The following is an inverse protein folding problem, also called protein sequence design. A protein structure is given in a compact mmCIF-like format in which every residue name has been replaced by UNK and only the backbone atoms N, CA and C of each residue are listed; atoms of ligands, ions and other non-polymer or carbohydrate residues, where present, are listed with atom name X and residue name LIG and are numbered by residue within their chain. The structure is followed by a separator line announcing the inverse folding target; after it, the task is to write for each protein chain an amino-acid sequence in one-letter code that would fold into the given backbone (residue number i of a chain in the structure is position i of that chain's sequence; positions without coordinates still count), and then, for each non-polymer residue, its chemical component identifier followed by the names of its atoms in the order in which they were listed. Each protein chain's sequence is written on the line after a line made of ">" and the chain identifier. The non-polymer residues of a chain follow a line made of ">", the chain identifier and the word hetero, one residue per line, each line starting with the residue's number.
data_IF_283196320427
#
_entry.id   IF_283196320427
#
_cell.length_a   1.000
_cell.length_b   1.000
_cell.length_c   1.000
_cell.angle_alpha   90.00
_cell.angle_beta   90.00
_cell.angle_gamma   90.00
#
_symmetry.space_group_name_H-M   'P 1'
#
loop_
_entity.id
_entity.type
_entity.pdbx_description
1 polymer ?
#
# COMPACT_ATOMS: atom_id res chain seq x y z
N UNK A 1 30.34 -0.19 22.66
CA UNK A 1 31.19 -0.77 21.59
C UNK A 1 31.92 0.39 20.94
N UNK A 2 33.00 0.51 20.78
CA UNK A 2 33.70 1.78 20.66
C UNK A 2 34.15 1.31 19.33
N UNK A 3 33.57 2.73 18.22
CA UNK A 3 34.09 2.25 17.14
C UNK A 3 35.50 3.01 16.67
N UNK A 4 36.06 2.17 15.98
CA UNK A 4 37.75 2.47 15.57
C UNK A 4 37.97 3.81 15.16
N UNK A 5 39.30 4.58 14.67
CA UNK A 5 39.38 5.60 14.24
C UNK A 5 39.98 5.18 12.65
N UNK A 6 39.25 4.27 11.81
CA UNK A 6 39.90 3.67 10.91
C UNK A 6 38.54 4.32 10.26
N UNK A 7 37.20 4.10 10.84
CA UNK A 7 35.77 4.41 9.90
C UNK A 7 35.81 6.03 9.69
N UNK A 8 36.09 6.71 10.60
CA UNK A 8 35.72 8.36 10.29
C UNK A 8 37.03 8.91 9.50
N UNK A 9 38.49 8.47 9.15
CA UNK A 9 39.02 8.77 7.98
C UNK A 9 38.41 8.86 6.47
N UNK A 10 37.95 7.43 6.33
CA UNK A 10 37.30 7.14 5.29
C UNK A 10 35.88 8.18 4.93
N UNK A 11 34.84 8.40 5.83
CA UNK A 11 34.27 9.33 5.35
C UNK A 11 34.25 10.60 4.93
N UNK A 12 35.73 11.32 5.92
CA UNK A 12 35.99 12.70 5.67
C UNK A 12 37.08 12.26 4.11
N UNK A 13 37.11 11.38 3.74
CA UNK A 13 37.76 11.14 2.38
C UNK A 13 37.09 11.13 0.98
N UNK A 14 35.85 10.92 1.50
CA UNK A 14 34.83 10.33 0.33
C UNK A 14 33.83 12.24 0.13
N UNK A 15 34.21 12.58 1.27
CA UNK A 15 33.50 14.32 1.02
C UNK A 15 34.20 14.87 0.40
N UNK A 16 35.77 15.00 0.78
CA UNK A 16 36.62 16.03 -0.15
C UNK A 16 36.39 15.69 -1.81
N UNK A 17 36.00 14.40 -1.74
CA UNK A 17 35.90 13.80 -3.58
C UNK A 17 34.82 14.23 -4.04
N UNK A 18 33.49 14.48 -3.90
CA UNK A 18 32.28 14.97 -3.81
C UNK A 18 32.77 16.92 -4.23
N UNK A 19 33.14 17.42 -3.93
CA UNK A 19 33.48 18.77 -3.95
C UNK A 19 34.20 19.53 -5.18
N UNK A 20 35.27 18.34 -5.40
CA UNK A 20 35.45 18.60 -6.87
C UNK A 20 35.75 18.43 -8.41
N UNK A 21 34.55 18.06 -8.49
CA UNK A 21 34.03 18.07 -10.14
C UNK A 21 32.64 18.49 -10.07
N UNK A 22 32.71 19.75 -10.21
CA UNK A 22 31.08 20.67 -11.32
C UNK A 22 31.87 20.91 -12.25
N UNK A 23 31.54 20.37 -13.39
CA UNK A 23 31.55 21.40 -14.77
C UNK A 23 31.13 22.75 -15.10
N UNK A 24 31.77 23.64 -15.44
CA UNK A 24 30.82 24.82 -16.14
C UNK A 24 29.54 24.77 -17.03
N UNK A 25 29.38 23.77 -17.40
CA UNK A 25 28.01 23.64 -18.35
C UNK A 25 26.72 23.67 -17.80
N UNK A 26 26.47 23.68 -16.15
CA UNK A 26 25.00 23.66 -15.63
C UNK A 26 24.73 24.90 -15.49
N UNK A 27 25.22 25.73 -15.41
CA UNK A 27 24.97 27.18 -15.28
C UNK A 27 24.24 27.60 -16.66
N UNK A 28 24.53 27.32 -17.71
CA UNK A 28 24.39 27.69 -18.81
C UNK A 28 22.29 27.15 -19.57
N UNK A 29 22.57 25.74 -19.20
CA UNK A 29 20.89 24.75 -19.34
C UNK A 29 19.69 25.93 -18.56
N UNK A 30 19.76 26.71 -17.37
CA UNK A 30 19.31 27.24 -16.58
C UNK A 30 18.25 28.61 -17.22
N UNK A 31 19.24 29.04 -18.47
CA UNK A 31 19.01 30.23 -18.64
C UNK A 31 18.30 30.32 -19.74
N UNK A 32 17.46 29.44 -20.67
CA UNK A 32 17.29 29.73 -21.63
C UNK A 32 15.94 28.83 -22.26
N UNK A 33 15.11 28.41 -21.17
CA UNK A 33 13.80 27.91 -21.34
C UNK A 33 12.99 28.13 -20.95
N UNK A 34 12.23 29.52 -21.14
CA UNK A 34 11.09 30.10 -20.60
C UNK A 34 9.62 29.37 -21.37
N UNK A 35 8.61 28.35 -20.65
CA UNK A 35 7.67 27.50 -21.12
C UNK A 35 6.42 29.02 -21.35
N UNK A 36 5.99 29.38 -22.51
CA UNK A 36 4.63 29.59 -23.04
C UNK A 36 3.81 29.04 -22.65
N UNK A 37 2.63 29.53 -22.32
CA UNK A 37 1.16 28.75 -22.06
C UNK A 37 0.97 27.31 -21.32
N UNK A 38 0.92 27.37 -19.81
CA UNK A 38 0.09 26.73 -18.85
C UNK A 38 0.32 27.32 -17.53
N UNK A 39 -0.04 27.57 -16.82
CA UNK A 39 -0.80 28.85 -15.82
C UNK A 39 0.43 28.13 -14.70
N UNK A 40 1.45 28.18 -14.64
CA UNK A 40 2.54 27.76 -13.27
C UNK A 40 3.51 29.14 -13.09
N UNK A 41 2.58 28.94 -11.32
CA UNK A 41 3.46 29.90 -10.49
C UNK A 41 4.49 29.32 -9.72
N UNK A 42 6.05 29.18 -9.79
CA UNK A 42 6.75 28.99 -9.03
C UNK A 42 7.14 29.21 -7.90
N UNK A 43 6.80 30.74 -7.77
CA UNK A 43 6.48 31.71 -6.57
C UNK A 43 5.36 31.17 -5.20
N UNK A 44 3.89 30.81 -5.92
CA UNK A 44 2.98 30.29 -5.03
C UNK A 44 3.86 28.64 -4.57
N UNK A 45 4.41 28.22 -5.74
CA UNK A 45 4.78 26.72 -4.91
C UNK A 45 5.96 26.88 -4.02
N UNK A 46 6.68 27.96 -4.27
CA UNK A 46 7.80 27.87 -2.87
C UNK A 46 7.30 28.69 -1.83
N UNK A 47 6.19 29.59 -2.11
CA UNK A 47 5.40 30.02 -0.88
C UNK A 47 4.59 28.67 0.18
N UNK A 48 4.21 27.74 -0.58
CA UNK A 48 3.23 26.74 -0.19
C UNK A 48 4.12 25.30 0.86
N UNK A 49 5.56 25.39 0.18
CA UNK A 49 6.30 24.70 0.75
C UNK A 49 6.63 25.41 1.80
N UNK A 50 6.85 26.35 2.03
CA UNK A 50 7.68 27.25 3.11
C UNK A 50 6.41 27.27 3.86
N UNK A 51 5.55 27.63 3.65
CA UNK A 51 4.02 28.15 4.43
C UNK A 51 3.87 26.43 5.28
N UNK A 52 4.20 25.26 4.77
CA UNK A 52 4.28 24.21 5.41
C UNK A 52 5.17 23.92 6.23
N UNK A 53 6.38 24.09 5.69
CA UNK A 53 8.33 23.98 6.39
C UNK A 53 7.99 25.53 7.88
N UNK A 54 6.71 26.60 8.23
CA UNK A 54 6.55 27.08 9.01
C UNK A 54 5.62 26.54 9.92
N UNK A 55 5.06 26.30 9.45
CA UNK A 55 3.79 25.35 10.18
C UNK A 55 5.15 24.02 10.92
N UNK A 56 5.31 23.18 10.21
CA UNK A 56 6.47 22.22 11.02
C UNK A 56 7.39 22.90 12.22
N UNK A 57 7.94 23.96 11.71
CA UNK A 57 8.66 24.53 12.36
C UNK A 57 8.22 24.97 13.66
N UNK A 58 7.02 26.01 13.54
CA UNK A 58 6.60 26.06 15.06
C UNK A 58 5.74 25.33 15.59
N UNK A 59 5.46 23.99 15.07
CA UNK A 59 5.26 23.13 16.11
C UNK A 59 6.65 22.78 16.68
N UNK A 60 7.72 22.45 16.03
CA UNK A 60 8.69 21.76 16.88
C UNK A 60 9.36 22.72 17.76
N UNK A 61 9.06 24.27 17.68
CA UNK A 61 9.03 25.11 18.34
C UNK A 61 8.32 25.04 19.90
N UNK A 62 7.05 25.31 19.71
CA UNK A 62 6.11 25.18 20.49
C UNK A 62 6.36 23.57 21.61
N UNK A 63 6.42 22.53 21.14
CA UNK A 63 7.40 20.99 22.04
C UNK A 63 8.42 21.43 22.37
N UNK A 64 9.20 22.43 21.94
CA UNK A 64 10.45 22.36 22.68
C UNK A 64 10.29 23.50 23.66
N UNK A 65 9.57 24.57 23.63
CA UNK A 65 9.42 25.43 24.80
C UNK A 65 8.07 25.36 25.98
N UNK A 66 7.52 24.50 25.55
CA UNK A 66 5.92 23.75 26.72
C UNK A 66 5.13 25.02 26.30
N UNK A 67 5.07 25.28 24.98
CA UNK A 67 3.89 26.70 25.24
C UNK A 67 3.16 25.86 24.21
N UNK A 68 1.83 25.74 25.37
CA UNK A 68 0.63 25.09 24.60
C UNK A 68 0.60 26.34 23.30
N UNK A 69 -0.10 26.59 22.47
CA UNK A 69 -0.34 27.12 20.97
C UNK A 69 -1.97 27.47 21.58
N UNK A 70 -2.13 28.56 22.07
CA UNK A 70 -3.54 28.86 21.51
C UNK A 70 -3.93 29.29 20.10
N UNK A 71 -4.57 28.20 19.53
CA UNK A 71 -4.81 27.95 17.91
C UNK A 71 -6.14 27.64 17.72
N UNK A 72 -6.87 28.63 17.70
CA UNK A 72 -8.03 28.49 16.59
C UNK A 72 -8.09 27.81 15.48
N UNK A 73 -8.05 26.70 15.62
CA UNK A 73 -7.60 25.32 14.46
C UNK A 73 -8.88 25.19 13.87
N UNK A 74 -8.80 25.94 12.09
CA UNK A 74 -10.46 25.34 11.45
C UNK A 74 -10.36 23.88 11.78
N UNK A 75 -11.08 23.41 12.01
CA UNK A 75 -11.64 22.05 11.93
C UNK A 75 -11.87 21.53 10.59
N UNK A 76 -10.80 20.69 10.38
CA UNK A 76 -11.11 19.86 9.48
C UNK A 76 -11.83 18.73 9.36
N UNK A 77 -12.74 19.20 8.24
CA UNK A 77 -13.82 18.40 8.05
C UNK A 77 -13.09 17.65 7.17
N UNK A 78 -13.16 16.48 7.17
CA UNK A 78 -12.29 15.27 6.28
C UNK A 78 -13.47 14.80 5.25
N UNK A 79 -14.97 15.45 5.31
CA UNK A 79 -15.89 15.34 4.47
C UNK A 79 -16.15 15.96 3.33
N UNK A 80 -15.28 17.36 3.14
CA UNK A 80 -15.67 18.12 2.47
C UNK A 80 -14.31 17.91 0.89
N UNK A 81 -15.16 16.88 0.24
CA UNK A 81 -14.42 17.11 -1.08
C UNK A 81 -13.95 18.44 -1.56
N UNK A 82 -12.57 18.38 -2.31
CA UNK A 82 -12.71 19.72 -2.97
C UNK A 82 -11.94 21.09 -1.91
N UNK A 83 -10.41 21.07 -1.42
CA UNK A 83 -10.46 22.87 -1.33
C UNK A 83 -8.65 22.69 -1.71
N UNK A 84 -7.57 21.61 -1.00
CA UNK A 84 -6.33 22.01 -1.34
C UNK A 84 -5.85 20.79 -1.85
N UNK A 85 -5.58 20.63 -3.39
CA UNK A 85 -4.57 20.69 -4.52
C UNK A 85 -4.22 21.25 -5.71
N UNK A 86 -3.64 22.49 -5.98
CA UNK A 86 -3.18 22.16 -6.86
C UNK A 86 -2.74 21.37 -7.88
N UNK A 87 -3.19 21.21 -9.14
CA UNK A 87 -2.73 19.74 -9.71
C UNK A 87 -1.43 19.55 -9.84
N UNK A 88 -0.91 18.27 -9.29
CA UNK A 88 0.05 17.93 -9.29
C UNK A 88 1.26 17.89 -10.27
N UNK A 89 1.39 18.61 -11.39
CA UNK A 89 1.87 18.10 -12.50
C UNK A 89 3.43 17.17 -12.53
N UNK A 90 4.11 16.69 -11.45
CA UNK A 90 5.37 16.49 -10.90
C UNK A 90 5.05 15.45 -9.46
N UNK A 91 5.53 14.43 -9.74
CA UNK A 91 6.41 13.86 -8.61
C UNK A 91 7.28 12.66 -8.32
N UNK A 92 7.21 12.10 -7.49
CA UNK A 92 9.07 11.45 -7.20
C UNK A 92 8.51 10.13 -7.46
N UNK A 93 7.20 10.17 -6.78
CA UNK A 93 6.55 8.43 -6.97
C UNK A 93 5.16 8.41 -7.28
N UNK A 94 4.72 7.95 -8.22
CA UNK A 94 2.98 8.13 -8.94
C UNK A 94 2.78 6.51 -8.19
N UNK A 95 1.57 6.67 -7.89
CA UNK A 95 1.24 5.12 -7.23
C UNK A 95 -0.11 5.32 -7.72
N UNK A 96 -0.54 4.20 -8.87
CA UNK A 96 -1.77 3.67 -9.36
C UNK A 96 -2.65 2.90 -8.56
N UNK A 97 -3.36 3.47 -8.14
CA UNK A 97 -4.42 2.49 -7.70
C UNK A 97 -4.61 3.36 -6.17
N UNK A 98 -5.82 4.08 -5.39
CA UNK A 98 -6.01 4.19 -3.94
C UNK A 98 -5.94 3.20 -2.91
N UNK A 99 -6.49 1.74 -3.64
CA UNK A 99 -6.64 0.69 -2.35
C UNK A 99 -5.83 0.64 -1.13
N UNK A 100 -6.42 -0.46 -0.70
CA UNK A 100 -5.49 -0.43 0.85
C UNK A 100 -3.91 -1.03 0.49
N UNK A 101 -3.23 -1.02 -0.27
CA UNK A 101 -1.73 -1.56 -1.29
C UNK A 101 -1.29 -0.06 -1.09
N UNK A 102 -2.22 0.65 -2.26
CA UNK A 102 -1.46 1.74 -3.09
C UNK A 102 -1.45 2.95 -1.96
N UNK A 103 -2.56 3.03 -1.15
CA UNK A 103 -2.18 3.57 0.71
C UNK A 103 -1.30 2.87 1.34
N UNK A 104 -1.10 1.88 1.56
CA UNK A 104 -0.21 1.37 2.39
C UNK A 104 1.09 1.77 1.93
N UNK A 105 1.58 1.77 0.90
CA UNK A 105 2.83 1.95 0.04
C UNK A 105 3.35 3.52 -0.03
N UNK A 106 2.28 4.16 0.19
CA UNK A 106 2.52 5.45 0.25
C UNK A 106 2.81 6.09 1.58
N UNK A 107 2.33 5.05 2.43
CA UNK A 107 2.28 5.43 4.21
C UNK A 107 3.55 4.80 4.43
N UNK A 108 4.29 3.93 3.95
CA UNK A 108 5.01 3.27 4.50
C UNK A 108 6.38 4.24 3.73
N UNK A 109 6.65 4.14 2.54
CA UNK A 109 7.52 5.53 1.83
C UNK A 109 7.38 6.67 2.80
N UNK A 110 6.32 7.22 3.23
CA UNK A 110 6.49 8.66 3.65
C UNK A 110 7.01 8.85 5.65
N UNK A 111 6.44 7.66 5.76
CA UNK A 111 6.95 7.14 7.13
C UNK A 111 8.35 7.06 7.48
N UNK A 112 8.80 6.26 6.21
CA UNK A 112 10.61 6.22 6.15
C UNK A 112 11.34 6.98 5.90
N UNK A 113 11.16 7.75 5.36
CA UNK A 113 11.64 8.68 4.17
C UNK A 113 10.91 10.18 4.70
N UNK A 114 10.70 11.13 5.76
CA UNK A 114 9.69 12.02 5.87
C UNK A 114 10.35 13.38 5.32
N UNK A 115 9.58 13.78 4.56
CA UNK A 115 9.95 15.46 4.08
C UNK A 115 10.73 15.25 2.23
N UNK A 116 11.50 13.75 1.91
CA UNK A 116 12.23 13.24 1.19
C UNK A 116 11.80 13.29 -0.35
N UNK A 117 10.43 13.18 -0.41
CA UNK A 117 9.62 12.46 -1.71
C UNK A 117 8.19 13.49 -1.58
N UNK A 118 8.05 13.56 -2.89
CA UNK A 118 6.95 13.82 -3.27
C UNK A 118 5.85 12.44 -4.03
N UNK A 119 4.74 12.17 -3.47
CA UNK A 119 4.08 10.85 -3.22
C UNK A 119 3.18 11.32 -3.96
N UNK A 120 2.12 10.68 -4.79
CA UNK A 120 0.95 10.83 -5.76
C UNK A 120 0.50 9.54 -5.62
N UNK A 121 -0.93 9.67 -5.23
CA UNK A 121 -1.65 8.52 -5.25
C UNK A 121 -2.46 8.73 -6.29
N UNK A 122 -3.19 8.23 -7.03
CA UNK A 122 -4.25 8.11 -8.36
C UNK A 122 -5.16 7.12 -8.20
N UNK A 123 -6.63 7.84 -7.75
CA UNK A 123 -7.95 6.62 -7.82
C UNK A 123 -8.61 6.86 -8.62
N UNK A 124 -9.65 6.23 -9.17
CA UNK A 124 -10.03 6.88 -10.30
C UNK A 124 -11.60 6.11 -9.65
N UNK A 125 -12.10 5.75 -8.41
CA UNK A 125 -13.22 5.57 -7.56
C UNK A 125 -13.28 6.42 -6.09
N UNK A 126 -13.00 7.17 -5.94
CA UNK A 126 -12.97 7.83 -4.57
C UNK A 126 -14.39 6.79 -3.59
N UNK A 127 -15.42 6.52 -4.21
CA UNK A 127 -15.90 6.24 -2.95
C UNK A 127 -15.95 4.24 -3.12
N UNK A 128 -14.73 4.16 -3.90
CA UNK A 128 -14.45 2.44 -3.47
C UNK A 128 -15.49 1.58 -4.02
N UNK A 129 -16.64 1.68 -4.48
CA UNK A 129 -17.41 0.70 -4.45
C UNK A 129 -17.51 -0.25 -5.26
N UNK A 130 -16.31 -0.30 -5.71
CA UNK A 130 -16.22 -1.72 -6.75
C UNK A 130 -14.98 -1.92 -6.50
N UNK A 131 -13.74 -1.49 -5.07
CA UNK A 131 -12.65 -2.27 -5.12
C UNK A 131 -12.76 -3.47 -4.02
N UNK A 132 -11.82 -4.28 -4.34
CA UNK A 132 -11.70 -5.42 -4.11
C UNK A 132 -11.59 -5.12 -2.51
N UNK A 133 -10.49 -4.33 -1.95
CA UNK A 133 -10.49 -4.49 -0.35
C UNK A 133 -12.00 -4.28 0.03
N UNK A 134 -12.89 -3.55 -0.49
CA UNK A 134 -14.29 -2.47 0.49
C UNK A 134 -14.91 -3.97 0.31
N UNK A 135 -14.85 -4.83 -0.97
CA UNK A 135 -16.08 -6.08 -1.15
C UNK A 135 -14.91 -7.39 -0.46
N UNK A 136 -14.25 -7.36 0.18
CA UNK A 136 -13.66 -8.60 0.75
C UNK A 136 -14.28 -9.00 2.16
N UNK A 137 -13.95 -10.01 2.58
CA UNK A 137 -14.47 -10.82 4.50
C UNK A 137 -13.21 -10.17 5.11
N UNK A 138 -12.23 -9.12 5.13
CA UNK A 138 -11.52 -8.94 5.75
C UNK A 138 -10.84 -9.74 6.96
N UNK A 139 -10.32 -10.92 6.00
CA UNK A 139 -9.55 -12.22 6.85
C UNK A 139 -8.01 -11.51 7.04
N UNK A 140 -7.76 -12.03 7.90
CA UNK A 140 -6.08 -12.12 8.58
C UNK A 140 -5.63 -13.15 9.21
N UNK A 141 -4.91 -14.30 8.70
CA UNK A 141 -4.45 -15.47 9.01
C UNK A 141 -3.28 -15.71 8.85
N UNK A 142 -2.29 -16.50 9.62
CA UNK A 142 -1.20 -16.93 9.56
C UNK A 142 -1.17 -18.77 8.69
N UNK A 143 -1.89 -18.89 8.84
CA UNK A 143 -2.08 -20.56 8.57
C UNK A 143 -2.16 -19.87 6.96
N UNK A 144 -0.77 -20.41 6.67
CA UNK A 144 -0.22 -20.70 4.70
C UNK A 144 0.82 -21.74 4.89
N UNK A 145 0.77 -21.94 3.63
CA UNK A 145 2.06 -23.28 3.33
C UNK A 145 3.03 -22.66 2.67
N UNK A 146 3.79 -21.61 2.36
CA UNK A 146 4.52 -21.08 1.72
C UNK A 146 5.18 -20.16 2.75
N UNK A 147 6.59 -20.08 3.72
CA UNK A 147 7.09 -19.24 4.62
C UNK A 147 6.75 -17.81 4.46
N UNK A 148 7.00 -17.14 3.43
CA UNK A 148 7.12 -15.83 2.83
C UNK A 148 5.69 -15.58 2.91
N UNK A 149 4.49 -16.18 2.91
CA UNK A 149 3.35 -15.91 3.07
C UNK A 149 2.88 -15.89 4.77
N UNK A 150 3.50 -16.62 5.59
CA UNK A 150 3.38 -16.87 7.10
C UNK A 150 3.93 -15.27 7.21
N UNK A 151 5.44 -14.87 6.94
CA UNK A 151 6.08 -13.98 7.46
C UNK A 151 5.83 -12.61 6.96
N UNK A 152 4.91 -12.21 5.48
CA UNK A 152 4.26 -11.67 5.42
C UNK A 152 2.72 -10.97 6.37
N UNK A 153 2.39 -12.18 6.76
CA UNK A 153 0.92 -11.94 7.74
C UNK A 153 1.29 -12.11 9.04
N UNK A 154 2.36 -12.31 9.68
CA UNK A 154 2.90 -12.20 10.80
C UNK A 154 3.13 -10.49 11.24
N UNK A 155 3.69 -10.55 10.20
CA UNK A 155 3.82 -8.73 10.17
C UNK A 155 3.00 -7.63 9.90
N UNK A 156 1.34 -8.40 9.45
CA UNK A 156 0.34 -7.45 8.59
C UNK A 156 -0.28 -7.75 10.28
N UNK A 157 -0.01 -8.66 10.78
CA UNK A 157 -1.18 -8.93 12.29
C UNK A 157 -0.28 -7.48 13.38
N UNK A 158 1.02 -7.85 13.22
CA UNK A 158 1.63 -6.98 14.14
C UNK A 158 1.20 -5.08 14.05
N UNK A 159 1.22 -5.27 12.60
CA UNK A 159 0.72 -3.93 12.21
C UNK A 159 -0.52 -2.92 12.31
N UNK A 160 -1.65 -4.06 12.78
CA UNK A 160 -3.06 -3.96 12.71
C UNK A 160 -3.13 -3.96 14.60
N UNK A 161 -2.20 -4.82 15.30
CA UNK A 161 -1.91 -4.14 16.60
C UNK A 161 -1.52 -2.83 16.94
N UNK A 162 -0.51 -2.43 16.26
CA UNK A 162 0.27 -0.87 16.21
C UNK A 162 -0.76 0.18 15.60
N UNK A 163 -1.74 -0.24 14.49
CA UNK A 163 -2.24 0.60 14.08
C UNK A 163 -2.90 1.94 14.48
N UNK A 164 -3.61 1.78 15.54
CA UNK A 164 -4.60 3.04 16.66
C UNK A 164 -3.02 4.24 16.84
N UNK A 165 -1.78 4.04 16.87
CA UNK A 165 -0.68 4.32 16.96
C UNK A 165 0.33 5.25 16.02
N UNK A 166 0.13 3.56 14.72
CA UNK A 166 1.17 4.53 13.50
C UNK A 166 0.19 4.93 12.39
N UNK A 167 -0.89 5.13 12.98
CA UNK A 167 -2.10 5.55 11.83
C UNK A 167 -2.96 6.44 12.52
N UNK A 168 -2.35 7.14 13.92
CA UNK A 168 -2.84 8.08 14.15
C UNK A 168 -2.36 9.58 13.51
N UNK A 169 -3.30 10.79 13.85
CA UNK A 169 -3.48 11.81 13.27
C UNK A 169 -3.96 12.90 14.33
N UNK A 170 -3.48 13.78 14.35
CA UNK A 170 -3.26 15.02 15.37
C UNK A 170 -5.34 15.04 15.11
N UNK A 171 -5.64 15.40 16.10
CA UNK A 171 -7.39 16.25 15.84
C UNK A 171 -7.99 14.97 15.79
N UNK A 172 -7.51 14.00 15.33
CA UNK A 172 -9.27 12.93 15.07
C UNK A 172 -9.08 11.65 16.26
N UNK A 173 -10.05 10.86 15.95
CA UNK A 173 -9.61 9.45 16.85
C UNK A 173 -8.54 8.55 16.53
N UNK A 174 -7.80 7.79 17.14
CA UNK A 174 -7.08 7.04 16.67
C UNK A 174 -8.37 6.19 16.03
N UNK A 175 -7.49 5.37 14.70
CA UNK A 175 -7.93 4.31 13.98
C UNK A 175 -8.67 3.10 14.61
N UNK A 176 -9.23 2.33 14.44
CA UNK A 176 -10.22 1.20 14.92
C UNK A 176 -10.78 0.65 13.85
N UNK A 177 -10.18 -0.59 13.29
CA UNK A 177 -10.45 -1.48 12.44
C UNK A 177 -11.75 -2.82 12.65
N UNK A 178 -12.02 -2.85 14.14
CA UNK A 178 -13.25 -3.56 14.28
C UNK A 178 -12.48 -4.98 14.37
N UNK A 179 -11.52 -5.33 14.74
CA UNK A 179 -10.35 -6.85 14.58
C UNK A 179 -11.40 -7.43 15.85
N UNK A 180 -11.85 -8.71 15.22
CA UNK A 180 -12.48 -10.39 15.87
C UNK A 180 -11.75 -10.99 15.88
N UNK A 181 -10.94 -11.23 16.75
CA UNK A 181 -9.77 -12.31 17.68
C UNK A 181 -10.51 -13.80 16.96
N UNK A 182 -11.10 -14.29 16.56
CA UNK A 182 -11.60 -15.49 16.50
C UNK A 182 -11.12 -16.51 15.26
N UNK A 183 -9.88 -15.94 15.26
CA UNK A 183 -9.30 -17.01 14.25
C UNK A 183 -9.80 -17.34 13.19
N UNK A 184 -8.65 -18.46 12.52
CA UNK A 184 -9.00 -19.41 11.06
C UNK A 184 -9.28 -21.17 11.45
N UNK A 185 -10.63 -21.64 11.25
CA UNK A 185 -10.56 -22.94 11.25
C UNK A 185 -10.86 -23.54 9.60
N UNK A 186 -9.20 -24.36 9.59
CA UNK A 186 -9.04 -24.96 8.06
C UNK A 186 -9.76 -26.46 8.52
N UNK A 187 -10.64 -26.99 7.81
CA UNK A 187 -11.03 -28.53 7.65
C UNK A 187 -10.13 -29.34 6.56
N UNK A 188 -9.96 -30.38 6.77
CA UNK A 188 -9.55 -31.22 5.79
C UNK A 188 -9.96 -32.63 5.77
N UNK A 189 -10.72 -33.31 4.65
CA UNK A 189 -10.68 -34.53 4.62
C UNK A 189 -9.83 -35.68 4.58
N UNK A 190 -9.93 -37.16 4.41
CA UNK A 190 -8.65 -37.88 4.08
C UNK A 190 -7.97 -37.47 3.81
N UNK A 191 -8.10 -36.88 2.45
CA UNK A 191 -7.01 -36.81 1.43
C UNK A 191 -6.28 -35.58 1.49
N UNK A 192 -7.06 -34.83 2.32
CA UNK A 192 -6.21 -33.00 2.51
C UNK A 192 -5.36 -33.12 4.02
N UNK A 193 -5.05 -34.20 4.94
CA UNK A 193 -4.97 -34.77 6.06
C UNK A 193 -3.62 -34.76 6.46
N UNK A 194 -3.19 -35.30 5.27
CA UNK A 194 -1.44 -34.71 5.53
C UNK A 194 -0.76 -33.62 5.17
N UNK A 195 -0.86 -33.38 4.12
CA UNK A 195 -0.58 -31.67 3.67
C UNK A 195 -1.26 -30.53 4.83
N UNK A 196 -2.75 -30.92 5.58
CA UNK A 196 -2.96 -29.48 6.72
C UNK A 196 -1.92 -30.08 7.87
N UNK A 197 -1.21 -31.44 8.19
CA UNK A 197 -0.28 -31.71 8.89
C UNK A 197 1.27 -30.59 8.36
N UNK A 198 1.22 -31.23 7.73
CA UNK A 198 2.26 -30.46 7.16
C UNK A 198 2.46 -29.21 6.73
N UNK A 199 1.61 -28.47 6.65
CA UNK A 199 1.13 -26.96 6.87
C UNK A 199 1.30 -26.59 8.46
N UNK A 200 0.75 -27.27 9.11
CA UNK A 200 0.71 -26.85 10.81
C UNK A 200 2.05 -27.00 11.35
N UNK A 201 3.07 -28.07 10.82
CA UNK A 201 3.92 -27.97 11.08
C UNK A 201 4.79 -26.71 10.92
N UNK A 202 5.22 -26.91 10.00
CA UNK A 202 5.64 -25.50 9.24
C UNK A 202 5.15 -24.13 9.81
N UNK A 203 4.26 -24.38 10.15
CA UNK A 203 3.72 -22.92 10.89
C UNK A 203 4.19 -22.61 12.18
N UNK A 204 3.86 -23.92 13.01
CA UNK A 204 4.81 -24.09 14.09
C UNK A 204 6.73 -23.46 14.65
N UNK A 205 6.98 -23.87 13.49
CA UNK A 205 8.06 -24.00 13.47
C UNK A 205 8.19 -22.27 13.14
N UNK A 206 7.78 -21.78 12.73
CA UNK A 206 7.80 -20.46 12.09
C UNK A 206 7.11 -19.03 13.00
N UNK A 207 6.96 -20.34 14.26
CA UNK A 207 5.95 -19.67 15.36
C UNK A 207 4.81 -18.93 15.84
N UNK A 208 3.92 -19.73 14.41
CA UNK A 208 2.46 -19.73 14.78
C UNK A 208 1.45 -20.18 16.19
N UNK A 209 0.66 -19.33 16.53
CA UNK A 209 0.01 -20.50 17.25
C UNK A 209 -1.44 -20.72 16.53
N UNK A 210 -1.52 -21.92 16.74
CA UNK A 210 -2.53 -23.00 15.95
C UNK A 210 -2.42 -24.57 16.60
N UNK A 211 -3.33 -24.99 16.75
CA UNK A 211 -3.48 -26.20 17.13
C UNK A 211 -4.68 -27.08 16.02
N UNK A 212 -3.86 -28.74 15.66
CA UNK A 212 -4.50 -29.86 15.08
C UNK A 212 -5.38 -30.08 16.01
N UNK A 213 -7.05 -30.30 15.69
CA UNK A 213 -7.95 -30.54 16.41
C UNK A 213 -8.52 -32.35 15.55
N UNK A 214 -8.45 -33.25 16.44
CA UNK A 214 -9.38 -34.55 15.55
C UNK A 214 -11.24 -34.51 15.37
N UNK A 215 -11.38 -34.85 14.88
CA UNK A 215 -12.94 -35.15 14.37
C UNK A 215 -13.60 -35.02 15.91
N UNK A 216 -13.05 -35.88 16.82
CA UNK A 216 -13.86 -35.68 18.07
C UNK A 216 -13.83 -34.67 18.50
N UNK A 217 -12.65 -33.47 19.28
CA UNK A 217 -12.15 -32.41 19.14
C UNK A 217 -13.09 -31.35 18.36
N UNK A 218 -13.25 -31.71 17.39
CA UNK A 218 -13.89 -30.66 16.39
C UNK A 218 -15.34 -30.41 16.84
N UNK A 219 -15.70 -31.59 17.13
CA UNK A 219 -17.47 -32.02 17.15
C UNK A 219 -17.56 -31.77 18.73
N UNK A 220 -16.87 -31.79 19.51
CA UNK A 220 -16.87 -31.18 21.05
C UNK A 220 -16.49 -29.87 21.10
N UNK A 221 -15.93 -29.42 20.50
CA UNK A 221 -15.60 -27.91 20.54
C UNK A 221 -16.87 -27.10 19.94
N UNK A 222 -17.00 -27.35 17.90
CA UNK A 222 -18.21 -26.86 17.81
C UNK A 222 -19.14 -27.90 17.61
N UNK A 223 -20.09 -27.81 18.37
CA UNK A 223 -20.92 -29.23 18.30
C UNK A 223 -22.21 -28.74 17.31
N UNK A 224 -21.92 -27.41 16.92
CA UNK A 224 -23.04 -27.27 15.23
C UNK A 224 -21.94 -27.33 13.97
N UNK A 225 -20.74 -28.33 14.25
CA UNK A 225 -20.65 -28.87 12.53
C UNK A 225 -20.39 -29.85 12.58
N UNK A 226 -21.09 -30.01 11.65
CA UNK A 226 -20.97 -31.41 10.85
C UNK A 226 -19.35 -31.60 10.71
N UNK A 227 -18.93 -32.88 11.06
CA UNK A 227 -17.68 -33.83 11.06
C UNK A 227 -17.69 -34.85 10.62
N UNK A 228 -18.80 -35.41 9.82
CA UNK A 228 -18.44 -36.70 8.91
C UNK A 228 -17.89 -37.34 8.22
N UNK A 229 -17.13 -36.22 7.17
CA UNK A 229 -16.19 -36.41 6.52
C UNK A 229 -15.34 -35.07 6.62
N UNK A 230 -14.92 -34.84 8.05
CA UNK A 230 -13.68 -34.32 8.06
C UNK A 230 -12.85 -35.50 8.97
N UNK A 231 -11.15 -35.49 8.38
CA UNK A 231 -10.75 -35.68 9.06
C UNK A 231 -10.10 -35.68 10.45
N UNK A 232 -9.72 -34.25 9.84
CA UNK A 232 -8.83 -33.33 10.86
C UNK A 232 -9.27 -31.91 10.63
N UNK A 233 -9.20 -31.01 11.47
CA UNK A 233 -8.96 -29.51 11.64
C UNK A 233 -7.70 -28.80 11.99
N UNK A 234 -7.13 -27.54 11.62
CA UNK A 234 -6.43 -26.64 12.10
C UNK A 234 -7.07 -25.33 12.43
N UNK A 235 -7.12 -25.00 13.86
CA UNK A 235 -7.41 -23.72 14.59
C UNK A 235 -6.03 -22.73 15.00
N UNK A 236 -6.65 -21.57 13.88
CA UNK A 236 -5.77 -20.74 14.67
C UNK A 236 -5.92 -20.12 15.64
N UNK A 237 -4.85 -19.90 17.38
CA UNK A 237 -5.59 -19.58 18.30
C UNK A 237 -5.09 -18.09 18.88
N UNK A 238 -3.95 -17.43 17.96
CA UNK A 238 -3.47 -15.80 18.22
C UNK A 238 -3.57 -15.34 16.94
N UNK A 239 -3.56 -13.40 17.02
CA UNK A 239 -2.90 -13.21 15.54
C UNK A 239 -3.77 -13.76 14.39
N UNK A 240 -4.93 -13.84 14.61
CA UNK A 240 -5.95 -14.59 13.37
C UNK A 240 -7.44 -13.93 13.90
N UNK A 241 -7.97 -13.87 12.95
CA UNK A 241 -9.71 -13.12 13.05
C UNK A 241 -9.79 -12.72 11.59
N UNK A 242 -10.71 -11.06 11.67
CA UNK A 242 -11.32 -10.80 10.56
C UNK A 242 -11.55 -9.10 11.21
N UNK A 243 -11.62 -8.25 10.29
CA UNK A 243 -11.75 -6.94 11.01
C UNK A 243 -12.25 -6.08 9.27
N UNK A 244 -12.87 -5.03 9.36
CA UNK A 244 -13.64 -4.13 8.74
C UNK A 244 -12.04 -3.36 7.44
N UNK A 245 -12.48 -3.81 6.14
CA UNK A 245 -11.40 -3.37 5.32
C UNK A 245 -11.31 -1.81 4.83
N UNK A 246 -12.64 -1.53 5.42
CA UNK A 246 -12.97 -0.42 4.57
C UNK A 246 -12.28 0.95 5.76
N UNK A 247 -12.05 0.40 6.97
CA UNK A 247 -11.77 1.33 8.50
C UNK A 247 -10.02 1.08 8.10
N UNK A 248 -9.63 -0.25 7.52
CA UNK A 248 -8.25 -0.18 7.33
C UNK A 248 -7.48 0.83 6.57
N UNK A 249 -8.20 0.56 5.22
CA UNK A 249 -8.28 1.73 4.12
C UNK A 249 -8.13 3.12 4.51
N UNK A 250 -9.33 3.36 4.96
CA UNK A 250 -9.27 4.93 5.47
C UNK A 250 -7.88 5.37 6.67
N UNK A 251 -7.74 4.33 7.52
CA UNK A 251 -6.80 5.02 8.51
C UNK A 251 -5.39 4.95 7.61
N UNK A 252 -5.10 4.46 6.67
CA UNK A 252 -3.90 4.17 5.65
C UNK A 252 -3.87 5.45 4.91
N UNK A 253 -4.87 5.65 4.13
CA UNK A 253 -5.64 6.63 3.03
C UNK A 253 -4.97 7.97 4.14
N UNK A 254 -5.83 8.09 5.17
CA UNK A 254 -5.81 9.65 5.78
C UNK A 254 -4.38 9.69 6.19
N UNK A 255 -3.69 8.66 7.08
CA UNK A 255 -2.14 8.97 7.50
C UNK A 255 -1.41 9.12 6.54
N UNK A 256 -1.58 8.63 5.20
CA UNK A 256 -0.50 9.40 4.01
C UNK A 256 -0.65 10.46 3.53
N UNK A 257 -2.29 10.77 3.84
CA UNK A 257 -2.42 12.18 3.53
C UNK A 257 -1.92 13.00 4.59
N UNK A 258 -1.97 12.78 5.53
CA UNK A 258 -1.47 13.72 7.13
C UNK A 258 0.04 13.61 6.40
N UNK A 259 0.98 12.36 6.09
CA UNK A 259 2.06 12.79 6.08
C UNK A 259 2.87 13.15 5.00
N UNK A 260 1.49 13.71 3.90
CA UNK A 260 2.21 14.63 2.83
C UNK A 260 1.76 13.79 1.40
N UNK A 261 1.22 12.95 1.31
CA UNK A 261 0.79 12.07 0.35
C UNK A 261 -0.78 13.09 -0.58
N UNK A 262 0.01 13.34 -1.56
CA UNK A 262 -1.09 14.32 -2.85
C UNK A 262 -1.98 13.04 -3.19
N UNK A 263 -3.45 13.33 -3.14
CA UNK A 263 -4.49 12.49 -3.75
C UNK A 263 -4.96 12.73 -4.84
N UNK A 264 -5.19 12.09 -5.92
CA UNK A 264 -5.68 12.90 -7.25
C UNK A 264 -6.74 11.74 -7.97
N UNK A 265 -8.17 12.25 -7.50
CA UNK A 265 -8.95 11.52 -8.37
C UNK A 265 -9.18 11.51 -9.62
N UNK A 266 -8.83 10.84 -10.25
CA UNK A 266 -8.57 10.75 -11.49
C UNK A 266 -8.40 9.23 -12.52
N UNK A 267 -8.28 8.75 -13.88
CA UNK A 267 -8.13 7.47 -14.33
C UNK A 267 -7.52 7.63 -15.24
N UNK A 268 -6.17 6.92 -15.08
CA UNK A 268 -5.44 6.85 -16.13
C UNK A 268 -5.44 5.81 -17.03
N UNK A 269 -5.06 6.85 -18.52
CA UNK A 269 -6.01 6.55 -19.74
C UNK A 269 -4.40 6.07 -20.49
N UNK A 270 -3.24 6.16 -20.24
CA UNK A 270 -2.32 6.00 -20.99
C UNK A 270 -1.09 6.66 -20.48
N UNK A 271 0.03 6.64 -21.25
CA UNK A 271 1.63 7.04 -20.89
C UNK A 271 2.51 7.51 -22.04
N UNK A 272 2.90 8.80 -22.10
CA UNK A 272 3.43 9.17 -22.75
C UNK A 272 5.41 8.93 -22.49
N UNK A 273 5.72 8.55 -23.38
CA UNK A 273 7.07 7.63 -23.52
C UNK A 273 8.13 9.04 -23.67
N UNK A 274 9.34 9.01 -23.44
CA UNK A 274 10.67 9.73 -23.74
C UNK A 274 11.39 8.69 -24.28
N UNK A 275 12.20 8.96 -25.28
CA UNK A 275 13.81 8.49 -25.92
C UNK A 275 14.71 8.87 -24.83
N UNK A 276 15.64 7.78 -24.94
CA UNK A 276 16.61 7.81 -24.18
C UNK A 276 17.66 7.40 -25.03
N UNK A 277 18.85 8.14 -25.94
CA UNK A 277 19.62 7.49 -26.78
C UNK A 277 20.87 6.88 -25.91
N UNK A 278 21.11 7.67 -24.48
CA UNK A 278 22.36 7.36 -23.81
C UNK A 278 22.47 6.43 -22.93
N UNK A 279 21.02 5.65 -22.79
CA UNK A 279 21.09 4.57 -21.85
C UNK A 279 20.85 3.41 -22.76
N UNK A 280 21.82 2.54 -21.98
CA UNK A 280 22.16 0.92 -22.53
C UNK A 280 21.59 0.26 -21.48
N UNK A 281 20.86 -0.91 -22.18
CA UNK A 281 20.00 -1.94 -21.09
C UNK A 281 21.36 -3.19 -21.41
N UNK A 282 21.50 -3.66 -20.14
CA UNK A 282 22.00 -5.02 -20.68
C UNK A 282 21.89 -6.20 -20.77
N UNK A 283 21.79 -6.97 -21.82
CA UNK A 283 20.85 -7.39 -22.23
C UNK A 283 19.65 -7.52 -23.38
N UNK A 284 19.14 -6.48 -23.68
CA UNK A 284 18.52 -5.90 -24.74
C UNK A 284 19.16 -5.31 -26.03
N UNK A 285 18.40 -5.65 -27.08
CA UNK A 285 18.72 -4.46 -27.89
C UNK A 285 19.07 -2.96 -28.10
N UNK A 286 20.38 -2.36 -28.10
CA UNK A 286 20.83 -1.86 -28.18
C UNK A 286 20.66 -0.49 -29.15
N UNK A 287 19.98 -1.03 -30.48
CA UNK A 287 20.27 -0.90 -32.08
C UNK A 287 19.61 0.46 -32.08
N UNK A 288 18.35 0.40 -30.62
CA UNK A 288 17.07 1.33 -30.95
C UNK A 288 17.34 2.43 -29.55
N UNK A 289 16.79 3.53 -29.36
CA UNK A 289 17.29 4.31 -28.41
C UNK A 289 16.18 3.46 -27.42
N UNK A 290 16.58 4.03 -25.94
CA UNK A 290 15.85 3.09 -24.94
C UNK A 290 14.54 4.26 -25.02
N UNK A 291 13.07 3.33 -24.87
CA UNK A 291 12.02 4.68 -24.81
C UNK A 291 11.68 3.97 -22.84
N UNK A 292 11.84 5.04 -22.23
CA UNK A 292 10.91 5.05 -21.00
C UNK A 292 9.98 6.02 -20.74
N UNK A 293 8.91 5.23 -19.64
CA UNK A 293 8.07 6.32 -19.36
C UNK A 293 7.92 7.65 -18.55
N UNK A 294 7.94 8.82 -19.18
CA UNK A 294 7.78 9.84 -18.96
C UNK A 294 6.58 10.88 -18.07
N UNK A 295 5.40 10.12 -18.85
CA UNK A 295 4.36 11.01 -17.69
C UNK A 295 2.98 10.01 -18.24
N UNK A 296 2.53 10.12 -17.11
CA UNK A 296 0.95 9.53 -17.27
C UNK A 296 0.15 10.27 -17.60
N UNK A 297 -1.09 9.85 -18.21
CA UNK A 297 -1.84 10.46 -18.77
C UNK A 297 -3.15 10.55 -18.24
N UNK A 298 -3.69 11.69 -17.28
CA UNK A 298 -5.21 10.79 -16.11
C UNK A 298 -6.14 12.10 -17.01
N UNK A 299 -7.15 11.34 -16.81
CA UNK A 299 -8.40 11.82 -17.62
C UNK A 299 -9.60 12.17 -16.29
N UNK A 300 -9.92 13.04 -15.97
CA UNK A 300 -10.27 13.57 -14.83
C UNK A 300 -11.87 13.73 -14.86
N UNK A 301 -12.43 13.69 -13.78
CA UNK A 301 -14.65 13.76 -13.94
C UNK A 301 -15.09 14.36 -15.11
N UNK A 302 -14.78 15.56 -15.57
CA UNK A 302 -15.10 16.53 -16.73
C UNK A 302 -14.76 15.80 -18.18
N UNK A 303 -13.88 15.12 -17.95
CA UNK A 303 -13.03 14.63 -18.98
C UNK A 303 -11.88 15.14 -19.54
N UNK A 304 -11.48 16.07 -18.69
CA UNK A 304 -10.16 17.18 -19.37
C UNK A 304 -9.27 16.06 -18.88
N UNK A 305 -8.03 15.99 -19.69
CA UNK A 305 -6.78 15.11 -19.91
C UNK A 305 -5.82 16.29 -19.56
N UNK A 306 -4.88 15.48 -18.13
CA UNK A 306 -3.89 16.09 -17.84
C UNK A 306 -2.97 15.11 -17.81
N UNK A 307 -1.58 15.65 -17.57
CA UNK A 307 -0.94 14.78 -17.10
C UNK A 307 0.10 15.11 -16.13
N UNK A 308 0.67 14.07 -15.65
CA UNK A 308 1.38 13.94 -14.23
C UNK A 308 2.85 13.39 -14.81
N UNK A 309 3.92 13.93 -14.87
CA UNK A 309 5.55 13.53 -15.05
C UNK A 309 5.85 13.27 -13.65
N UNK A 310 7.10 11.68 -13.79
CA UNK A 310 6.93 10.94 -12.83
C UNK A 310 8.17 10.58 -12.71
N UNK A 311 9.10 10.22 -11.02
CA UNK A 311 10.45 9.94 -11.00
C UNK A 311 10.35 8.32 -11.38
N UNK A 312 9.27 7.42 -10.57
CA UNK A 312 8.89 6.08 -10.47
C UNK A 312 7.37 6.00 -10.12
N UNK A 313 6.89 5.12 -10.95
CA UNK A 313 5.63 4.61 -11.00
C UNK A 313 5.75 3.39 -10.51
N UNK A 314 4.42 3.33 -9.72
CA UNK A 314 4.02 1.97 -8.81
C UNK A 314 2.95 1.65 -9.50
N UNK A 315 2.66 0.38 -9.85
CA UNK A 315 1.43 -0.01 -10.27
C UNK A 315 0.92 -1.08 -8.52
N UNK A 316 -0.64 -0.29 -8.48
CA UNK A 316 -1.30 -0.63 -7.33
C UNK A 316 -2.59 -1.04 -7.97
N UNK A 317 -2.81 -1.14 -8.64
CA UNK A 317 -4.27 -1.26 -9.33
C UNK A 317 -5.27 -2.28 -9.41
N UNK A 318 -4.97 -3.14 -8.57
CA UNK A 318 -5.43 -4.59 -7.99
C UNK A 318 -5.93 -5.19 -8.96
N UNK A 319 -6.88 -5.72 -9.62
CA UNK A 319 -7.41 -6.49 -10.65
C UNK A 319 -7.30 -5.49 -12.38
N UNK A 320 -6.94 -4.32 -11.92
CA UNK A 320 -7.34 -3.73 -13.23
C UNK A 320 -5.44 -3.26 -13.38
N UNK A 321 -4.83 -4.07 -12.98
CA UNK A 321 -2.54 -3.99 -12.94
C UNK A 321 -2.56 -4.55 -14.47
N UNK A 322 -3.20 -5.74 -14.92
CA UNK A 322 -2.84 -6.20 -16.15
C UNK A 322 -3.75 -5.02 -17.40
N UNK A 323 -4.39 -4.36 -17.42
CA UNK A 323 -4.92 -3.32 -18.38
C UNK A 323 -3.87 -2.06 -18.33
N UNK A 324 -3.60 -1.08 -16.74
CA UNK A 324 -2.59 -0.48 -16.93
C UNK A 324 -1.42 -0.55 -17.21
N UNK A 325 -1.06 -1.99 -16.91
CA UNK A 325 0.38 -2.33 -17.54
C UNK A 325 0.34 -2.72 -18.94
N UNK A 326 -0.56 -2.38 -19.74
CA UNK A 326 -0.48 -2.72 -21.07
C UNK A 326 -0.63 -1.22 -21.62
N UNK A 327 -1.14 -0.11 -20.87
CA UNK A 327 -0.88 1.05 -21.71
C UNK A 327 0.53 1.58 -21.13
N UNK A 328 1.53 0.91 -20.55
CA UNK A 328 3.12 0.80 -20.38
C UNK A 328 3.50 -0.04 -21.33
N UNK A 329 3.25 -0.61 -22.44
CA UNK A 329 3.74 -1.57 -23.39
C UNK A 329 4.12 -2.83 -22.90
N UNK A 330 3.85 -3.57 -21.28
CA UNK A 330 3.95 -4.51 -20.73
C UNK A 330 2.92 -5.75 -21.60
N UNK A 331 3.28 -6.59 -22.40
CA UNK A 331 2.98 -7.78 -22.50
C UNK A 331 2.89 -7.39 -24.27
N UNK A 332 2.91 -5.99 -24.74
CA UNK A 332 3.53 -5.77 -26.10
C UNK A 332 4.67 -5.10 -26.86
N UNK A 333 5.97 -4.56 -25.56
CA UNK A 333 6.90 -4.09 -26.32
C UNK A 333 7.87 -5.37 -26.17
N UNK A 334 9.05 -4.41 -26.07
CA UNK A 334 10.13 -5.67 -27.00
C UNK A 334 11.13 -6.13 -25.34
N UNK A 335 11.71 -7.40 -25.44
CA UNK A 335 12.21 -8.16 -24.52
C UNK A 335 11.62 -8.52 -23.22
N UNK A 336 11.76 -7.81 -22.08
CA UNK A 336 11.48 -7.84 -21.02
C UNK A 336 9.75 -7.32 -20.65
N UNK A 337 9.63 -6.31 -21.77
CA UNK A 337 8.02 -5.96 -22.40
C UNK A 337 7.16 -7.24 -22.88
N UNK A 338 7.67 -7.91 -23.22
CA UNK A 338 7.02 -8.95 -24.18
C UNK A 338 6.09 -9.46 -23.72
N UNK A 339 6.46 -9.86 -21.89
CA UNK A 339 5.46 -10.77 -21.35
C UNK A 339 4.12 -9.80 -20.77
N UNK A 340 2.98 -10.40 -20.71
CA UNK A 340 1.71 -9.58 -20.48
C UNK A 340 2.02 -9.66 -19.01
N UNK A 341 1.51 -8.95 -17.78
CA UNK A 341 0.87 -9.11 -16.56
C UNK A 341 0.33 -9.76 -16.57
N UNK A 342 0.84 -11.34 -15.45
CA UNK A 342 -0.75 -12.02 -15.46
C UNK A 342 -1.71 -12.05 -14.09
N UNK A 343 -2.60 -10.60 -14.59
CA UNK A 343 -3.52 -10.18 -13.44
C UNK A 343 -4.39 -10.15 -14.38
N UNK A 344 -5.57 -11.04 -14.07
CA UNK A 344 -7.02 -10.76 -14.04
C UNK A 344 -7.77 -10.89 -13.02
N UNK A 345 -9.20 -10.06 -13.84
CA UNK A 345 -10.33 -10.12 -12.34
C UNK A 345 -10.79 -11.68 -12.50
N UNK A 346 -10.88 -11.83 -11.61
CA UNK A 346 -11.87 -13.74 -11.20
C UNK A 346 -13.05 -12.75 -9.90
N UNK A 347 -14.18 -13.42 -10.76
CA UNK A 347 -15.38 -13.51 -9.54
C UNK A 347 -15.51 -14.32 -8.26
N UNK A 348 -15.84 -13.93 -7.65
CA UNK A 348 -15.84 -14.54 -6.31
C UNK A 348 -17.46 -14.17 -5.37
N UNK A 349 -18.12 -15.02 -5.25
CA UNK A 349 -19.23 -14.38 -4.35
C UNK A 349 -19.42 -14.48 -2.81
N UNK A 350 -19.86 -13.43 -1.78
CA UNK A 350 -19.86 -13.60 -0.75
C UNK A 350 -21.54 -13.27 -0.63
N UNK A 351 -22.01 -14.47 0.06
CA UNK A 351 -23.47 -13.71 0.37
C UNK A 351 -23.88 -13.67 2.29
N UNK A 352 -24.76 -12.97 2.89
CA UNK A 352 -25.35 -12.86 3.77
C UNK A 352 -26.31 -13.79 4.25
N UNK A 353 -26.43 -14.50 4.97
CA UNK A 353 -27.62 -14.78 5.39
C UNK A 353 -28.18 -14.83 6.95
N UNK A 354 -29.39 -14.57 6.72
CA UNK A 354 -29.80 -14.18 8.07
C UNK A 354 -30.66 -15.37 8.70
N UNK A 355 -29.47 -15.95 9.95
CA UNK A 355 -29.54 -17.34 10.55
C UNK A 355 -29.77 -16.73 11.86
N UNK A 356 -30.84 -16.78 12.92
CA UNK A 356 -31.15 -16.17 14.00
C UNK A 356 -30.38 -17.63 15.22
N UNK A 357 -30.74 -18.80 14.81
CA UNK A 357 -30.69 -20.03 15.23
C UNK A 357 -29.08 -20.25 15.29
N UNK A 358 -27.93 -19.81 14.40
CA UNK A 358 -26.86 -19.73 14.14
C UNK A 358 -25.62 -19.77 14.88
N UNK A 359 -24.57 -20.40 14.51
CA UNK A 359 -23.21 -20.71 15.76
C UNK A 359 -23.55 -19.24 16.32
N UNK A 360 -22.79 -19.24 17.62
CA UNK A 360 -22.61 -17.60 18.19
C UNK A 360 -21.19 -17.24 18.08
N UNK A 361 -20.88 -15.85 18.50
CA UNK A 361 -19.78 -14.91 18.09
C UNK A 361 -18.50 -15.87 18.17
N UNK A 362 -18.48 -17.05 18.67
CA UNK A 362 -17.46 -17.97 18.90
C UNK A 362 -16.98 -18.58 17.95
N UNK A 363 -18.01 -18.44 16.34
CA UNK A 363 -17.74 -19.07 15.17
C UNK A 363 -16.16 -18.27 14.35
N UNK A 364 -15.20 -19.14 14.67
CA UNK A 364 -14.54 -19.18 13.62
C UNK A 364 -14.44 -18.61 12.47
N UNK A 365 -13.43 -18.03 11.65
CA UNK A 365 -13.34 -18.16 10.02
C UNK A 365 -13.07 -19.52 9.31
N UNK A 366 -14.28 -20.10 9.06
CA UNK A 366 -14.35 -21.59 8.69
C UNK A 366 -13.94 -21.73 7.59
N UNK A 367 -12.77 -22.68 6.94
CA UNK A 367 -12.58 -22.76 5.66
C UNK A 367 -12.95 -24.17 4.89
N UNK A 368 -14.02 -24.96 4.49
CA UNK A 368 -14.22 -26.00 4.15
C UNK A 368 -13.13 -26.42 3.39
N UNK A 369 -13.42 -27.92 3.05
CA UNK A 369 -12.61 -28.01 1.95
C UNK A 369 -12.70 -28.25 0.98
N UNK A 370 -14.12 -28.14 0.12
CA UNK A 370 -14.88 -27.81 -0.87
C UNK A 370 -14.26 -26.25 -1.04
N UNK A 371 -13.79 -25.45 -0.76
CA UNK A 371 -13.27 -24.14 -1.09
C UNK A 371 -14.52 -23.26 -0.47
N UNK A 372 -15.74 -23.22 0.42
CA UNK A 372 -16.63 -22.63 0.83
C UNK A 372 -16.15 -22.27 2.40
N UNK A 373 -16.41 -20.59 2.80
CA UNK A 373 -16.23 -20.12 3.83
C UNK A 373 -17.44 -19.42 4.80
N UNK A 374 -17.41 -19.54 5.75
CA UNK A 374 -18.16 -19.05 6.10
C UNK A 374 -17.38 -17.73 7.45
N UNK A 375 -17.74 -17.15 8.43
CA UNK A 375 -17.62 -16.18 9.19
C UNK A 375 -18.97 -15.60 9.79
#
# INVERSE_FOLDING_TARGET
>A
MRLSRGTFQAVLKGRKLLEARQPASLRKAYATNLPGEDGFDPVKRTLSVLKRDIVRLRKQIGDFFGLEPHSTSPTRDIDEPHQFYSWQSHCDVLIIGGGVVGCSIAFFLLENFPGSMNVTILEKDPTYKRAATTLSCGGLRQQFSLPENVQMSQFGAEFLRQLPKRCAVEGLDPPDVQFHPMGYLFLATEEGAEQLVANHDLQLDMGVKNVLLTREQLKTRFPWLNTSDVALGCLGLENEGWFDPWSLLNALRTKAIALGAHYVQGEAVGFKMREQADVLIAGADNSKPYQRLDKLVVRLADGERRTISFGQCVLASGASSGEIAAMAHIGSGDDMLAFPLPVVPRKRYVFNVHCPDGPGVDLPFVIDPTGTYVR
#
